data_IF_329671696376
#
_entry.id   IF_329671696376
#
_cell.length_a   1.000
_cell.length_b   1.000
_cell.length_c   1.000
_cell.angle_alpha   90.00
_cell.angle_beta   90.00
_cell.angle_gamma   90.00
#
_symmetry.space_group_name_H-M   'P 1'
#
loop_
_entity.id
_entity.type
_entity.pdbx_description
1 polymer ?
#
# COMPACT_ATOMS: atom_id res chain seq x y z
N UNK A 1 29.00 8.36 -9.17
CA UNK A 1 29.73 8.91 -7.95
C UNK A 1 30.77 8.09 -7.29
N UNK A 2 31.70 8.68 -6.72
CA UNK A 2 32.84 7.82 -6.63
C UNK A 2 33.13 6.84 -5.41
N UNK A 3 33.44 5.79 -5.27
CA UNK A 3 34.27 4.77 -4.31
C UNK A 3 35.58 4.75 -3.69
N UNK A 4 35.85 4.48 -2.86
CA UNK A 4 37.24 3.84 -2.66
C UNK A 4 37.62 2.40 -2.01
N UNK A 5 38.73 1.77 -1.65
CA UNK A 5 38.87 0.75 -1.64
C UNK A 5 40.00 0.73 -0.51
N UNK A 6 40.26 -0.06 0.60
CA UNK A 6 41.37 -0.14 1.66
C UNK A 6 42.56 0.59 1.26
N UNK A 7 42.71 0.43 0.57
CA UNK A 7 44.36 0.75 -0.13
C UNK A 7 44.70 2.40 -0.19
N UNK A 8 43.55 3.16 -0.56
CA UNK A 8 43.72 4.39 -0.59
C UNK A 8 44.11 5.69 0.40
N UNK A 9 45.18 5.79 0.14
CA UNK A 9 45.72 6.47 1.45
C UNK A 9 46.73 5.92 2.27
N UNK A 10 46.30 4.68 1.99
CA UNK A 10 47.54 3.75 2.48
C UNK A 10 49.05 3.66 2.42
N UNK A 11 49.72 3.45 3.21
CA UNK A 11 51.14 3.22 3.42
C UNK A 11 51.47 1.53 3.06
N UNK A 12 52.22 1.12 1.92
CA UNK A 12 52.85 0.47 2.07
C UNK A 12 54.07 -0.77 2.64
N UNK A 13 54.03 -1.81 2.63
CA UNK A 13 55.42 -2.33 3.31
C UNK A 13 55.72 -3.50 2.56
N UNK A 14 57.39 -3.80 2.42
CA UNK A 14 57.70 -5.06 2.03
C UNK A 14 57.68 -5.99 2.53
N UNK A 15 58.16 -7.13 2.27
CA UNK A 15 58.13 -8.32 2.98
C UNK A 15 59.18 -8.16 4.36
N UNK A 16 60.09 -7.55 4.49
CA UNK A 16 61.45 -6.81 5.38
C UNK A 16 60.35 -5.60 6.21
N UNK A 17 59.19 -5.09 6.10
CA UNK A 17 58.83 -4.19 7.16
C UNK A 17 59.44 -2.76 6.43
N UNK A 18 60.31 -2.67 5.59
CA UNK A 18 60.64 -1.28 4.29
C UNK A 18 59.44 -0.95 3.89
N UNK A 19 59.52 0.41 3.87
CA UNK A 19 58.74 1.15 2.90
C UNK A 19 58.20 0.65 1.38
N UNK A 20 57.07 0.25 0.98
CA UNK A 20 57.77 -0.30 -0.57
C UNK A 20 57.63 0.96 -1.73
N UNK A 21 59.26 1.96 -1.21
CA UNK A 21 58.71 3.24 -2.11
C UNK A 21 59.56 2.49 -3.82
N UNK A 22 58.68 3.46 -4.58
CA UNK A 22 58.64 3.49 -6.21
C UNK A 22 57.61 1.93 -6.34
N UNK A 23 56.86 1.23 -5.40
CA UNK A 23 55.81 0.44 -5.86
C UNK A 23 55.32 0.43 -7.12
N UNK A 24 53.72 -0.08 -7.66
CA UNK A 24 53.26 -0.06 -8.55
C UNK A 24 51.85 -0.80 -8.51
N UNK A 25 51.38 0.66 -8.51
CA UNK A 25 49.53 -0.35 -8.17
C UNK A 25 48.95 -0.15 -9.52
N UNK A 26 48.44 -1.65 -10.04
CA UNK A 26 47.85 -1.57 -10.86
C UNK A 26 46.44 -1.44 -10.78
N UNK A 27 45.46 -0.94 -11.20
CA UNK A 27 43.76 -1.27 -11.26
C UNK A 27 43.64 -2.10 -12.76
N UNK A 28 42.72 -2.94 -12.43
CA UNK A 28 42.31 -4.26 -13.31
C UNK A 28 40.91 -4.42 -13.30
N UNK A 29 39.91 -4.66 -14.39
CA UNK A 29 39.23 -4.88 -14.38
C UNK A 29 38.71 -6.54 -13.51
N UNK A 30 37.07 -6.69 -12.75
CA UNK A 30 37.19 -7.93 -11.99
C UNK A 30 37.39 -9.06 -12.90
N UNK A 31 37.62 -10.15 -12.23
CA UNK A 31 37.83 -11.38 -13.24
C UNK A 31 38.65 -11.29 -14.39
N UNK A 32 39.38 -10.49 -14.87
CA UNK A 32 40.36 -10.34 -15.45
C UNK A 32 41.56 -10.58 -15.40
N UNK A 33 43.22 -10.40 -16.02
CA UNK A 33 44.10 -10.45 -15.70
C UNK A 33 45.02 -9.42 -15.93
N UNK A 34 44.38 -8.22 -17.08
CA UNK A 34 45.49 -7.64 -17.11
C UNK A 34 44.73 -6.31 -18.16
N UNK A 35 43.11 -6.37 -17.80
CA UNK A 35 42.15 -5.20 -18.96
C UNK A 35 42.05 -4.43 -18.00
N UNK A 36 42.55 -3.00 -18.07
CA UNK A 36 43.21 -1.81 -17.71
C UNK A 36 41.53 -1.46 -16.68
N UNK A 37 41.54 -0.75 -15.52
CA UNK A 37 40.41 -0.45 -15.20
C UNK A 37 41.30 0.88 -14.99
N UNK A 38 40.32 2.34 -15.15
CA UNK A 38 40.52 3.73 -14.61
C UNK A 38 40.16 4.16 -13.25
N UNK A 39 41.02 4.56 -12.87
CA UNK A 39 41.19 5.41 -11.39
C UNK A 39 41.12 6.91 -11.34
N UNK A 40 40.62 7.29 -10.74
CA UNK A 40 40.65 8.96 -10.76
C UNK A 40 40.91 9.94 -9.64
N UNK A 41 41.71 11.17 -9.73
CA UNK A 41 42.02 12.02 -8.82
C UNK A 41 41.20 12.46 -7.88
N UNK A 42 40.11 12.44 -8.26
CA UNK A 42 38.53 13.07 -7.69
C UNK A 42 37.79 12.53 -7.74
N UNK A 43 36.63 13.42 -6.94
CA UNK A 43 35.41 12.68 -6.44
C UNK A 43 34.33 12.13 -8.01
N UNK A 44 34.15 13.63 -8.67
CA UNK A 44 33.59 14.02 -10.09
C UNK A 44 34.11 12.76 -10.67
N UNK A 45 34.66 11.73 -10.65
CA UNK A 45 35.44 10.66 -11.73
C UNK A 45 36.11 11.72 -13.18
N UNK A 46 36.70 12.76 -12.85
CA UNK A 46 37.41 13.73 -13.83
C UNK A 46 38.09 13.47 -14.86
N UNK A 47 39.54 13.56 -13.67
CA UNK A 47 41.08 13.82 -13.82
C UNK A 47 41.38 12.00 -13.71
N UNK A 48 41.86 11.43 -14.63
CA UNK A 48 42.32 10.01 -14.52
C UNK A 48 43.44 9.89 -13.86
N UNK A 49 43.94 8.90 -12.72
CA UNK A 49 45.11 8.42 -12.87
C UNK A 49 45.71 7.77 -13.92
N UNK A 50 47.17 8.04 -13.52
CA UNK A 50 47.75 6.93 -15.03
C UNK A 50 47.71 5.50 -14.09
N UNK A 51 47.77 4.11 -14.91
CA UNK A 51 47.72 2.72 -14.76
C UNK A 51 48.90 2.51 -15.27
N UNK A 52 49.97 1.78 -14.09
CA UNK A 52 49.80 1.77 -12.88
C UNK A 52 50.40 3.63 -12.02
N UNK A 53 49.69 3.43 -10.72
CA UNK A 53 50.43 4.47 -10.03
C UNK A 53 51.27 3.96 -9.15
N UNK A 54 52.64 5.15 -9.33
CA UNK A 54 53.66 4.63 -8.90
C UNK A 54 53.82 5.11 -7.29
N UNK A 55 54.03 4.28 -6.04
CA UNK A 55 54.05 4.95 -4.58
C UNK A 55 54.98 5.86 -4.47
N UNK A 56 54.91 6.87 -3.41
CA UNK A 56 55.93 7.60 -3.70
C UNK A 56 57.30 6.76 -2.74
N UNK A 57 58.24 7.71 -2.14
CA UNK A 57 59.30 7.01 -1.13
C UNK A 57 59.37 6.96 0.17
N UNK A 58 58.11 7.16 0.55
CA UNK A 58 57.47 6.20 2.02
C UNK A 58 56.52 4.92 1.15
N UNK A 59 56.43 4.69 0.17
CA UNK A 59 55.50 3.38 -0.06
C UNK A 59 53.96 4.25 0.40
N UNK A 60 53.75 5.03 -0.36
CA UNK A 60 52.51 5.81 0.39
C UNK A 60 51.36 5.85 -1.07
N UNK A 61 50.81 5.26 -1.19
CA UNK A 61 49.58 5.73 -2.10
C UNK A 61 48.86 6.48 -2.11
N UNK A 62 48.91 7.49 -3.24
CA UNK A 62 48.20 8.70 -3.21
C UNK A 62 46.68 8.45 -3.27
N UNK A 63 45.50 9.40 -2.48
CA UNK A 63 44.36 9.34 -2.79
C UNK A 63 44.01 9.08 -4.04
N UNK A 64 43.11 7.85 -4.46
CA UNK A 64 42.13 8.06 -5.48
C UNK A 64 40.90 6.87 -5.49
N UNK A 65 40.05 7.50 -6.50
CA UNK A 65 38.47 7.73 -6.71
C UNK A 65 38.50 6.52 -7.77
N UNK A 66 37.59 5.67 -7.48
CA UNK A 66 36.50 4.35 -8.49
C UNK A 66 35.37 4.68 -8.82
N UNK A 67 34.96 4.50 -9.63
CA UNK A 67 33.42 4.20 -10.59
C UNK A 67 32.73 2.55 -9.40
N UNK A 68 31.71 2.83 -9.14
CA UNK A 68 31.41 1.53 -8.72
C UNK A 68 31.14 0.59 -9.04
N UNK A 69 31.72 -1.14 -8.70
CA UNK A 69 31.68 -2.03 -9.14
C UNK A 69 32.33 -2.95 -8.25
N UNK A 70 32.55 -3.96 -8.75
CA UNK A 70 33.96 -4.71 -8.71
C UNK A 70 35.59 -4.43 -9.28
N UNK A 71 36.11 -4.51 -8.58
CA UNK A 71 37.75 -4.10 -9.22
C UNK A 71 38.92 -5.56 -8.87
N UNK A 72 39.79 -5.45 -9.48
CA UNK A 72 41.15 -6.40 -9.22
C UNK A 72 42.25 -5.52 -9.28
N UNK A 73 42.88 -5.46 -8.19
CA UNK A 73 44.04 -4.59 -7.66
C UNK A 73 45.73 -5.44 -7.62
N UNK A 74 46.59 -4.71 -8.55
CA UNK A 74 47.93 -5.84 -8.07
C UNK A 74 49.11 -4.77 -7.59
N UNK A 75 49.09 -4.94 -6.83
CA UNK A 75 50.71 -4.22 -5.92
C UNK A 75 51.87 -5.06 -6.17
N UNK A 76 52.92 -4.35 -6.98
CA UNK A 76 54.08 -4.80 -7.27
C UNK A 76 55.18 -4.07 -6.79
N UNK A 77 56.17 -4.24 -6.22
CA UNK A 77 57.57 -3.78 -5.84
C UNK A 77 57.92 -3.01 -7.06
N UNK A 78 58.81 -2.31 -6.82
CA UNK A 78 59.77 -1.17 -8.15
C UNK A 78 59.93 -2.22 -8.70
N UNK A 79 60.71 -3.31 -8.80
CA UNK A 79 60.81 -4.36 -9.85
C UNK A 79 59.66 -5.45 -10.18
N UNK A 80 59.11 -5.42 -10.31
CA UNK A 80 57.89 -5.87 -10.72
C UNK A 80 57.02 -6.90 -10.24
N UNK A 81 57.70 -7.58 -8.92
CA UNK A 81 57.51 -8.32 -7.69
C UNK A 81 55.99 -8.50 -7.39
N UNK A 82 55.14 -9.07 -7.11
CA UNK A 82 54.04 -9.07 -6.98
C UNK A 82 54.35 -9.41 -5.28
N UNK A 83 53.80 -8.10 -4.54
CA UNK A 83 53.59 -8.01 -2.98
C UNK A 83 52.00 -8.23 -2.78
N UNK A 84 50.57 -7.90 -3.12
CA UNK A 84 49.59 -8.23 -3.45
C UNK A 84 48.47 -7.98 -4.52
N UNK A 85 48.25 -9.36 -4.81
CA UNK A 85 47.20 -9.54 -5.35
C UNK A 85 45.90 -9.87 -5.32
N UNK A 86 44.28 -8.98 -5.08
CA UNK A 86 43.39 -9.21 -4.89
C UNK A 86 42.47 -8.75 -5.78
N UNK A 87 41.63 -9.99 -6.36
CA UNK A 87 40.05 -9.98 -7.06
C UNK A 87 38.67 -9.96 -6.73
N UNK A 88 37.80 -9.51 -7.34
CA UNK A 88 36.23 -9.56 -7.08
C UNK A 88 36.09 -8.14 -5.82
N UNK A 89 37.45 -7.14 -5.69
CA UNK A 89 37.13 -6.58 -4.59
C UNK A 89 36.05 -4.79 -4.77
N UNK A 90 35.06 -4.79 -3.47
CA UNK A 90 34.02 -4.12 -3.87
C UNK A 90 34.55 -2.48 -3.49
N UNK A 91 34.31 -1.78 -4.72
CA UNK A 91 34.37 -0.46 -4.23
C UNK A 91 33.23 0.18 -3.40
N UNK A 92 34.12 0.58 -2.34
CA UNK A 92 32.82 1.21 -1.33
C UNK A 92 32.98 3.07 -2.14
N UNK A 93 31.46 3.02 -1.63
CA UNK A 93 31.42 4.35 -1.72
C UNK A 93 29.72 4.91 -2.35
N UNK A 94 28.95 5.83 -1.88
CA UNK A 94 27.99 6.24 -2.11
C UNK A 94 27.35 5.84 -4.14
N UNK A 95 27.05 5.04 -4.26
CA UNK A 95 26.42 4.64 -5.64
C UNK A 95 25.94 5.71 -6.19
N UNK A 96 25.93 6.09 -7.68
CA UNK A 96 24.90 6.92 -8.44
C UNK A 96 23.41 6.00 -9.33
N UNK A 97 23.60 4.30 -8.71
CA UNK A 97 22.76 3.57 -8.87
C UNK A 97 21.36 3.44 -8.68
N UNK A 98 20.95 4.03 -8.24
CA UNK A 98 19.17 3.56 -7.97
C UNK A 98 18.99 2.41 -8.28
N UNK A 99 19.57 1.07 -8.14
CA UNK A 99 18.96 -0.12 -7.98
C UNK A 99 20.33 -1.10 -7.50
N UNK A 100 20.40 -1.88 -6.34
CA UNK A 100 20.76 -3.36 -6.93
C UNK A 100 22.31 -4.01 -6.78
N UNK A 101 22.30 -4.07 -5.34
CA UNK A 101 23.46 -5.06 -4.86
C UNK A 101 24.75 -5.51 -6.29
N UNK A 102 25.89 -4.65 -4.69
CA UNK A 102 27.39 -4.91 -4.96
C UNK A 102 28.03 -4.43 -3.90
N UNK A 103 28.34 -4.14 -2.48
CA UNK A 103 28.58 -5.96 -2.13
C UNK A 103 29.25 -5.87 -1.18
N UNK A 104 28.53 -6.28 0.15
CA UNK A 104 29.60 -6.28 1.42
C UNK A 104 27.75 -5.89 2.64
N UNK A 105 26.68 -6.03 2.27
CA UNK A 105 25.57 -5.96 2.42
C UNK A 105 24.93 -6.81 1.51
N UNK A 106 24.10 -8.15 2.36
CA UNK A 106 23.14 -8.51 1.22
C UNK A 106 21.84 -7.34 1.61
N UNK A 107 21.52 -7.83 0.01
CA UNK A 107 20.31 -7.08 -0.47
C UNK A 107 19.12 -7.11 0.22
N UNK A 108 18.55 -8.50 0.50
CA UNK A 108 17.72 -8.76 1.59
C UNK A 108 18.02 -7.80 3.19
N UNK A 109 19.00 -7.60 3.45
CA UNK A 109 18.72 -7.23 4.70
C UNK A 109 18.96 -5.89 5.12
N UNK A 110 18.05 -4.96 3.35
CA UNK A 110 18.08 -3.38 3.42
C UNK A 110 16.64 -3.72 2.60
N UNK A 111 15.80 -2.50 2.29
CA UNK A 111 14.57 -2.18 1.43
C UNK A 111 14.96 -2.64 0.18
N UNK A 112 13.72 -3.14 -0.21
CA UNK A 112 14.52 -3.26 -1.67
C UNK A 112 12.79 -2.10 -2.53
N UNK A 113 13.52 -1.97 -3.89
CA UNK A 113 12.55 -1.20 -4.36
C UNK A 113 11.05 -2.22 -4.38
N UNK A 114 10.02 -1.03 -4.18
CA UNK A 114 8.48 -1.61 -4.07
C UNK A 114 8.25 -1.62 -2.63
N UNK A 115 9.38 -1.71 -1.83
CA UNK A 115 9.04 -1.89 -0.40
C UNK A 115 8.29 -0.74 0.16
N UNK A 116 7.36 -0.90 1.59
CA UNK A 116 6.61 0.11 2.02
C UNK A 116 7.43 0.18 3.08
N UNK A 117 7.14 2.14 3.84
CA UNK A 117 7.12 2.37 4.82
C UNK A 117 6.24 3.24 5.31
N UNK A 118 5.52 3.35 6.54
CA UNK A 118 5.12 4.10 7.24
C UNK A 118 6.02 4.33 8.13
N UNK A 119 5.57 5.91 8.10
CA UNK A 119 6.58 7.17 9.11
C UNK A 119 5.49 8.12 9.73
N UNK A 120 5.34 8.59 11.09
CA UNK A 120 4.30 9.66 11.60
C UNK A 120 5.07 10.98 11.35
N UNK A 121 5.84 10.91 10.27
CA UNK A 121 6.19 12.39 9.51
C UNK A 121 5.48 13.12 8.39
N UNK A 122 5.36 14.34 7.80
CA UNK A 122 5.21 14.88 6.83
C UNK A 122 6.27 15.21 5.64
N UNK A 123 6.17 15.04 4.25
CA UNK A 123 7.07 15.78 3.46
C UNK A 123 7.87 14.14 2.43
N UNK A 124 8.86 14.75 2.06
CA UNK A 124 9.29 13.76 0.81
C UNK A 124 10.80 13.46 1.38
N UNK A 125 11.19 12.00 0.88
CA UNK A 125 12.34 11.45 1.80
C UNK A 125 12.99 11.02 0.47
N UNK A 126 14.41 11.19 0.60
CA UNK A 126 15.64 10.59 0.16
C UNK A 126 15.44 9.66 -0.55
N UNK A 127 15.39 8.85 -1.66
CA UNK A 127 15.01 7.04 -1.79
C UNK A 127 14.18 6.52 -1.78
N UNK A 128 13.10 7.72 -1.55
CA UNK A 128 11.58 7.17 -1.32
C UNK A 128 10.79 8.16 -1.99
N UNK A 129 8.82 7.79 -2.34
CA UNK A 129 8.23 8.32 -2.91
C UNK A 129 7.10 8.23 -2.13
N UNK A 130 6.10 8.91 -1.75
CA UNK A 130 4.51 8.95 -0.79
C UNK A 130 3.57 8.35 -1.95
N UNK A 131 3.09 7.39 -1.46
CA UNK A 131 2.03 6.32 -2.15
C UNK A 131 0.45 7.57 -1.75
N UNK A 132 0.45 8.65 -2.12
CA UNK A 132 -0.20 9.37 -2.45
C UNK A 132 -1.29 9.60 -3.30
N UNK A 133 -1.22 9.06 -4.94
CA UNK A 133 -2.40 8.75 -5.88
C UNK A 133 -1.74 9.60 -6.98
N UNK A 134 -0.23 10.58 -6.58
CA UNK A 134 0.33 11.01 -7.98
C UNK A 134 1.28 10.14 -8.62
N UNK A 135 1.70 10.84 -9.64
CA UNK A 135 2.22 10.07 -10.52
C UNK A 135 3.79 9.83 -10.29
N UNK A 136 4.62 8.75 -10.55
CA UNK A 136 6.27 8.98 -11.10
C UNK A 136 6.31 8.88 -12.45
N UNK A 137 7.47 9.30 -13.12
CA UNK A 137 7.98 8.79 -14.37
C UNK A 137 9.58 9.42 -14.54
N UNK A 138 10.10 9.32 -16.09
CA UNK A 138 11.39 10.19 -16.28
C UNK A 138 11.54 11.21 -15.71
N UNK A 139 12.59 12.37 -16.27
CA UNK A 139 12.73 13.57 -15.72
C UNK A 139 12.08 14.51 -16.91
N UNK A 140 11.45 14.34 -17.93
CA UNK A 140 10.35 14.80 -18.79
C UNK A 140 9.41 14.89 -19.09
N UNK A 141 8.95 13.38 -17.99
CA UNK A 141 7.38 12.78 -18.30
C UNK A 141 6.72 14.09 -17.24
N UNK A 142 6.80 15.27 -17.11
CA UNK A 142 5.90 15.59 -16.01
C UNK A 142 4.87 14.80 -14.54
N UNK A 143 5.40 14.32 -14.25
CA UNK A 143 5.04 13.34 -13.15
C UNK A 143 5.26 14.05 -11.93
N UNK A 144 4.17 14.12 -11.27
CA UNK A 144 3.61 14.94 -10.00
C UNK A 144 4.14 14.54 -8.85
N UNK A 145 4.34 13.18 -8.19
CA UNK A 145 4.86 13.25 -7.56
C UNK A 145 6.91 13.27 -7.63
N UNK A 146 7.06 12.09 -8.72
CA UNK A 146 8.58 12.67 -8.89
C UNK A 146 9.10 12.24 -9.99
N UNK A 147 9.38 13.35 -11.45
CA UNK A 147 9.87 13.10 -12.84
C UNK A 147 11.43 12.85 -12.49
N UNK A 148 11.99 11.39 -12.49
CA UNK A 148 13.04 12.37 -12.65
C UNK A 148 13.71 10.26 -12.62
N UNK A 149 15.02 10.64 -13.76
CA UNK A 149 15.29 9.10 -14.37
C UNK A 149 15.58 7.91 -12.54
N UNK A 150 15.94 8.72 -11.72
CA UNK A 150 15.96 7.65 -10.32
C UNK A 150 14.87 6.77 -9.95
N UNK A 151 13.46 6.86 -10.96
CA UNK A 151 12.41 6.61 -10.08
C UNK A 151 11.98 5.28 -11.16
N UNK A 152 13.28 4.62 -11.97
CA UNK A 152 13.01 4.07 -13.60
C UNK A 152 12.79 2.30 -12.75
N UNK A 153 13.23 2.18 -11.75
CA UNK A 153 13.35 0.59 -11.30
C UNK A 153 11.88 0.44 -10.58
N UNK A 154 11.53 1.40 -9.50
CA UNK A 154 9.89 1.51 -9.09
C UNK A 154 9.25 1.22 -9.97
N UNK A 155 9.27 2.37 -11.15
CA UNK A 155 8.15 2.27 -12.35
C UNK A 155 7.96 1.14 -13.20
N UNK A 156 9.51 0.06 -13.36
CA UNK A 156 9.33 -1.06 -13.75
C UNK A 156 8.42 -2.03 -12.65
N UNK A 157 9.00 -1.68 -11.40
CA UNK A 157 8.02 -2.89 -10.56
C UNK A 157 6.66 -2.74 -10.57
N UNK A 158 6.22 -1.40 -10.28
CA UNK A 158 4.63 -1.11 -10.14
C UNK A 158 3.71 -1.34 -11.31
N UNK A 159 4.82 -1.29 -12.86
CA UNK A 159 4.01 -1.61 -14.12
C UNK A 159 4.07 -3.60 -13.89
N UNK A 160 4.83 -3.92 -13.11
CA UNK A 160 4.72 -5.30 -13.48
C UNK A 160 3.80 -6.11 -12.16
N UNK A 161 3.78 -5.68 -10.97
CA UNK A 161 2.81 -5.88 -9.92
C UNK A 161 1.26 -5.72 -10.02
N UNK A 162 1.34 -4.80 -10.68
CA UNK A 162 -0.42 -3.74 -10.59
C UNK A 162 -0.53 -3.84 -11.75
N UNK A 163 -2.39 -4.01 -11.88
CA UNK A 163 -2.82 -3.93 -12.74
C UNK A 163 -2.75 -2.32 -13.31
N UNK A 164 -3.01 -2.13 -14.75
CA UNK A 164 -4.07 -0.30 -15.02
C UNK A 164 -4.67 0.03 -14.90
N UNK A 165 -5.41 -0.46 -13.95
CA UNK A 165 -6.23 0.26 -13.31
C UNK A 165 -6.11 0.70 -11.81
N UNK A 166 -4.90 -0.07 -10.98
CA UNK A 166 -4.80 0.21 -9.90
C UNK A 166 -3.47 1.37 -9.89
N UNK A 167 -2.49 1.14 -10.90
CA UNK A 167 -1.64 1.94 -11.24
C UNK A 167 -1.71 2.22 -12.64
N UNK A 168 -2.37 3.26 -13.09
CA UNK A 168 -2.36 3.86 -14.45
C UNK A 168 -1.35 4.15 -14.72
N UNK A 169 -0.93 3.79 -16.25
CA UNK A 169 0.15 4.22 -17.08
C UNK A 169 -0.65 5.65 -17.79
N UNK A 170 0.11 6.35 -17.96
CA UNK A 170 -0.81 7.64 -18.95
C UNK A 170 -0.56 7.10 -20.77
N UNK A 171 -1.59 7.30 -21.10
CA UNK A 171 -1.73 6.92 -22.43
C UNK A 171 -1.80 5.21 -22.21
N UNK A 172 -2.05 4.43 -21.51
CA UNK A 172 -2.34 3.03 -21.60
C UNK A 172 -0.74 2.27 -21.39
N UNK A 173 -0.64 1.66 -21.28
CA UNK A 173 0.32 0.30 -21.12
C UNK A 173 0.79 -0.08 -22.13
N UNK A 174 1.95 -0.31 -22.95
CA UNK A 174 3.07 -0.22 -23.49
C UNK A 174 3.12 -2.04 -23.77
N UNK A 175 4.37 -2.96 -23.93
CA UNK A 175 4.37 -4.05 -24.04
C UNK A 175 5.10 -4.30 -23.31
N UNK A 176 6.22 -2.96 -22.13
CA UNK A 176 7.45 -3.32 -21.16
C UNK A 176 7.08 -2.30 -20.56
N UNK A 177 7.25 -1.81 -19.08
CA UNK A 177 7.39 -0.95 -18.16
C UNK A 177 8.44 0.01 -18.60
N UNK A 178 9.92 -0.79 -19.32
CA UNK A 178 10.83 0.22 -19.68
C UNK A 178 10.72 0.94 -20.85
N UNK A 179 10.17 0.61 -21.62
CA UNK A 179 9.84 0.72 -22.78
C UNK A 179 8.61 2.25 -22.65
N UNK A 180 7.57 2.11 -21.69
CA UNK A 180 6.98 2.85 -21.48
C UNK A 180 7.36 3.96 -20.33
N UNK A 181 8.33 3.91 -19.92
CA UNK A 181 9.23 4.88 -18.94
C UNK A 181 10.15 5.58 -19.73
N UNK A 182 10.96 4.76 -20.62
CA UNK A 182 11.89 5.48 -21.57
C UNK A 182 10.67 6.40 -22.70
N UNK A 183 9.66 6.28 -22.97
CA UNK A 183 8.61 6.99 -23.79
C UNK A 183 7.79 8.25 -22.72
N UNK A 184 8.58 8.45 -22.10
CA UNK A 184 7.99 9.44 -20.77
C UNK A 184 6.79 9.23 -20.57
N UNK A 185 6.39 7.82 -20.42
CA UNK A 185 4.76 7.90 -20.17
C UNK A 185 5.05 7.97 -17.82
N UNK A 186 3.71 8.39 -17.31
CA UNK A 186 3.87 8.48 -16.29
C UNK A 186 2.99 7.19 -15.25
N UNK A 187 3.46 6.51 -14.62
CA UNK A 187 2.60 5.54 -14.01
C UNK A 187 2.13 6.05 -12.48
N UNK A 188 1.20 5.93 -12.17
CA UNK A 188 0.34 6.64 -10.91
C UNK A 188 0.60 5.54 -9.85
N UNK A 189 0.70 6.42 -8.78
CA UNK A 189 1.30 5.46 -7.51
C UNK A 189 -0.07 4.65 -6.96
N UNK A 190 0.33 3.78 -5.75
CA UNK A 190 -1.34 3.55 -4.89
C UNK A 190 -1.88 5.00 -4.28
N UNK A 191 -3.16 5.03 -3.95
CA UNK A 191 -3.31 6.03 -3.06
C UNK A 191 -3.87 5.49 -1.38
N UNK A 192 -2.97 5.56 -0.68
CA UNK A 192 -2.98 5.25 0.28
C UNK A 192 -3.47 6.65 1.46
N UNK A 193 -3.75 7.69 0.88
CA UNK A 193 -4.60 8.86 2.16
C UNK A 193 -5.64 7.99 2.46
N UNK A 194 -5.55 8.19 4.06
CA UNK A 194 -6.69 7.85 4.95
C UNK A 194 -6.82 6.31 4.94
N UNK A 195 -6.26 5.51 4.51
CA UNK A 195 -6.46 4.33 4.31
C UNK A 195 -5.71 3.53 5.53
N UNK A 196 -6.66 2.76 6.28
CA UNK A 196 -5.60 1.44 7.05
C UNK A 196 -5.26 0.40 6.57
N UNK A 197 -3.83 -0.34 6.93
CA UNK A 197 -3.40 -1.23 5.96
C UNK A 197 -4.19 -2.51 6.82
N UNK A 198 -4.19 -3.40 5.85
CA UNK A 198 -4.42 -4.97 6.29
C UNK A 198 -4.02 -5.95 5.01
N UNK A 199 -4.03 -7.33 5.74
CA UNK A 199 -3.94 -8.40 4.94
C UNK A 199 -4.71 -8.70 3.73
N UNK A 200 -4.08 -9.30 2.73
CA UNK A 200 -4.98 -10.07 1.87
C UNK A 200 -5.66 -10.93 2.45
N UNK A 201 -6.65 -11.16 1.67
CA UNK A 201 -8.11 -12.65 2.16
C UNK A 201 -7.37 -13.89 2.07
N UNK A 202 -6.26 -13.99 1.36
CA UNK A 202 -5.63 -15.09 0.66
C UNK A 202 -4.38 -15.11 1.21
N UNK A 203 -3.59 -14.53 1.33
CA UNK A 203 -1.77 -14.32 1.48
C UNK A 203 -1.49 -15.41 1.50
N UNK A 204 -1.64 -16.08 0.41
CA UNK A 204 -1.07 -17.28 -0.32
C UNK A 204 -1.62 -18.46 -0.08
N UNK A 205 -3.00 -18.80 0.61
CA UNK A 205 -3.71 -19.61 1.00
C UNK A 205 -4.96 -19.67 -0.13
N UNK A 206 -5.87 -20.54 -0.21
CA UNK A 206 -6.98 -19.59 -0.11
C UNK A 206 -7.88 -18.71 0.66
N UNK A 207 -8.37 -18.17 -0.30
CA UNK A 207 -9.22 -16.94 0.60
C UNK A 207 -10.20 -17.44 1.68
N UNK A 208 -10.28 -16.50 3.32
CA UNK A 208 -10.85 -16.87 4.18
C UNK A 208 -12.20 -16.50 3.94
N UNK A 209 -12.76 -15.88 3.55
CA UNK A 209 -14.04 -14.91 3.71
C UNK A 209 -14.26 -13.58 4.73
N UNK A 210 -13.09 -13.61 5.12
CA UNK A 210 -12.69 -12.51 6.30
C UNK A 210 -13.51 -10.63 5.63
N UNK A 211 -13.17 -10.38 4.81
CA UNK A 211 -13.87 -9.38 3.97
C UNK A 211 -15.34 -9.73 3.42
N UNK A 212 -16.14 -10.94 3.73
CA UNK A 212 -17.16 -11.15 2.97
C UNK A 212 -18.42 -9.81 3.14
N UNK A 213 -18.10 -9.13 4.42
CA UNK A 213 -19.36 -8.19 5.03
C UNK A 213 -18.61 -6.79 5.06
N UNK A 214 -17.47 -6.79 4.03
CA UNK A 214 -16.74 -5.34 4.01
C UNK A 214 -17.29 -5.25 2.29
N UNK A 215 -17.77 -3.69 2.19
CA UNK A 215 -17.69 -3.03 0.55
C UNK A 215 -16.26 -3.12 0.11
N UNK A 216 -16.19 -3.51 -0.89
CA UNK A 216 -15.15 -3.54 -1.68
C UNK A 216 -15.24 -2.02 -2.40
N UNK A 217 -14.51 -0.66 -2.37
CA UNK A 217 -14.36 0.40 -2.60
C UNK A 217 -13.58 0.50 -4.01
N UNK A 218 -12.45 -0.32 -4.06
CA UNK A 218 -11.39 -0.44 -5.51
C UNK A 218 -11.11 -1.79 -5.65
N UNK A 219 -10.68 -2.32 -6.41
CA UNK A 219 -10.19 -3.69 -6.70
C UNK A 219 -11.02 -5.33 -6.38
N UNK A 220 -10.08 -6.03 -5.36
CA UNK A 220 -10.88 -6.71 -4.33
C UNK A 220 -10.29 -7.42 -3.07
N UNK A 221 -10.63 -8.58 -2.80
CA UNK A 221 -10.07 -8.76 -1.44
C UNK A 221 -8.66 -9.58 -1.43
N UNK A 222 -8.47 -10.19 -2.54
CA UNK A 222 -6.87 -11.09 -2.64
C UNK A 222 -6.32 -10.23 -3.74
N UNK A 223 -6.68 -8.79 -3.79
CA UNK A 223 -6.02 -8.08 -5.64
C UNK A 223 -4.86 -7.30 -4.25
N UNK A 224 -3.69 -7.10 -4.57
CA UNK A 224 -2.84 -6.12 -3.64
C UNK A 224 -3.32 -4.61 -4.56
N UNK A 225 -3.40 -3.86 -3.13
CA UNK A 225 -3.49 -2.30 -3.72
C UNK A 225 -5.00 -2.31 -3.29
N UNK A 226 -6.02 -3.36 -3.34
CA UNK A 226 -7.19 -2.73 -3.15
C UNK A 226 -7.75 -2.21 -1.94
N UNK A 227 -8.98 -1.42 -1.68
CA UNK A 227 -9.64 -0.84 -0.81
C UNK A 227 -11.08 -1.48 -0.58
N UNK A 228 -11.09 -1.64 0.87
CA UNK A 228 -12.26 -2.68 1.56
C UNK A 228 -12.46 -2.01 2.85
N UNK A 229 -13.94 -1.47 2.58
CA UNK A 229 -14.42 -0.92 4.11
C UNK A 229 -15.00 0.99 3.90
N UNK A 230 -15.20 0.72 5.08
CA UNK A 230 -16.54 2.60 4.78
C UNK A 230 -15.91 3.04 6.03
N UNK A 231 -16.29 4.32 6.17
CA UNK A 231 -15.59 4.96 7.79
C UNK A 231 -16.93 5.17 8.38
N UNK A 232 -18.19 4.72 8.01
CA UNK A 232 -19.43 5.45 8.55
C UNK A 232 -20.59 3.87 8.72
N UNK A 233 -21.24 3.34 9.15
CA UNK A 233 -22.28 2.70 8.91
C UNK A 233 -23.86 3.24 9.13
N UNK A 234 -24.93 3.31 8.13
CA UNK A 234 -26.13 3.19 8.50
C UNK A 234 -26.77 2.43 9.22
N UNK A 235 -27.30 3.35 10.24
CA UNK A 235 -28.07 1.68 11.15
C UNK A 235 -29.82 2.25 10.60
N UNK A 236 -29.97 0.50 10.47
CA UNK A 236 -31.06 -0.13 9.99
C UNK A 236 -31.76 -0.68 11.14
N UNK A 237 -33.56 -0.78 11.01
CA UNK A 237 -34.03 -0.78 11.69
C UNK A 237 -34.01 -2.58 13.07
N UNK A 238 -33.07 -3.50 12.16
CA UNK A 238 -32.70 -4.55 12.59
C UNK A 238 -31.46 -4.45 13.99
N UNK A 239 -30.44 -3.16 13.88
CA UNK A 239 -29.66 -3.05 14.78
C UNK A 239 -30.46 -1.97 15.98
N UNK A 240 -31.77 -1.82 16.15
CA UNK A 240 -32.67 -1.46 17.33
C UNK A 240 -32.60 -2.71 18.31
N UNK A 241 -32.58 -2.23 19.54
CA UNK A 241 -33.69 -3.23 20.38
C UNK A 241 -34.82 -3.06 20.81
N UNK A 242 -35.69 -4.16 21.32
CA UNK A 242 -37.21 -4.43 20.88
C UNK A 242 -37.46 -3.43 21.55
N UNK A 243 -38.35 -2.62 20.69
CA UNK A 243 -39.17 -1.34 21.88
C UNK A 243 -40.62 -2.20 21.25
N UNK A 244 -41.23 -0.87 21.94
CA UNK A 244 -42.95 -0.93 21.88
C UNK A 244 -43.21 0.19 21.46
N UNK A 245 -43.91 0.77 20.60
CA UNK A 245 -44.67 2.34 19.99
C UNK A 245 -45.49 2.80 21.23
N UNK A 246 -45.12 3.65 21.79
CA UNK A 246 -46.12 4.20 22.45
C UNK A 246 -47.35 4.86 21.31
N UNK A 247 -48.60 4.87 21.98
CA UNK A 247 -49.73 5.42 21.13
C UNK A 247 -50.74 4.83 21.47
N UNK A 248 -52.29 5.76 21.20
CA UNK A 248 -53.69 5.40 21.56
C UNK A 248 -53.69 4.79 20.09
N UNK A 249 -54.72 3.39 20.92
CA UNK A 249 -55.53 2.85 20.03
C UNK A 249 -56.93 3.68 20.16
N UNK A 250 -57.70 4.26 18.66
CA UNK A 250 -58.81 4.88 19.07
C UNK A 250 -59.80 4.16 17.83
N UNK A 251 -60.75 3.20 18.87
CA UNK A 251 -61.98 2.32 18.09
C UNK A 251 -62.68 3.47 17.23
N UNK A 252 -63.02 3.00 16.24
CA UNK A 252 -64.28 3.22 15.32
C UNK A 252 -65.65 3.04 16.52
N UNK A 253 -66.60 3.87 16.06
CA UNK A 253 -67.82 3.67 16.99
C UNK A 253 -67.99 2.07 16.58
N UNK A 254 -68.74 1.67 17.47
CA UNK A 254 -69.19 0.11 17.50
C UNK A 254 -70.81 0.54 17.79
N UNK A 255 -71.43 0.40 16.43
CA UNK A 255 -72.78 0.30 16.65
C UNK A 255 -73.18 -1.26 16.40
N UNK A 256 -74.39 -1.49 17.08
CA UNK A 256 -75.67 -2.54 17.03
C UNK A 256 -76.28 -2.06 15.94
N UNK A 257 -76.72 -2.77 15.22
CA UNK A 257 -77.78 -2.35 14.16
C UNK A 257 -78.64 -2.55 14.93
N UNK A 258 -79.55 -1.23 15.44
CA UNK A 258 -80.83 -1.63 15.71
C UNK A 258 -81.79 -2.89 15.57
N UNK A 259 -81.82 -3.50 16.26
CA UNK A 259 -82.15 -4.84 16.21
C UNK A 259 -83.79 -3.96 16.50
N UNK A 260 -84.50 -4.26 15.81
CA UNK A 260 -85.87 -4.02 15.84
C UNK A 260 -86.06 -5.86 16.10
N UNK A 261 -86.19 -6.20 17.13
CA UNK A 261 -86.94 -7.32 17.65
C UNK A 261 -88.10 -7.65 16.94
N UNK A 262 -88.35 -7.23 15.54
CA UNK A 262 -90.11 -8.11 15.38
C UNK A 262 -90.26 -9.33 15.17
N UNK A 263 -89.78 -9.66 16.92
CA UNK A 263 -90.76 -11.13 17.66
C UNK A 263 -91.92 -10.43 17.33
N UNK A 264 -92.57 -10.71 16.52
CA UNK A 264 -94.35 -11.02 16.31
C UNK A 264 -94.09 -12.70 16.31
N UNK A 265 -94.54 -12.75 17.94
CA UNK A 265 -94.97 -14.08 17.94
C UNK A 265 -96.30 -14.36 18.54
N UNK A 266 -96.82 -14.11 17.10
CA UNK A 266 -98.12 -15.02 17.03
C UNK A 266 -98.34 -15.95 17.72
N UNK A 267 -98.68 -16.20 18.60
CA UNK A 267 -99.57 -17.35 19.61
C UNK A 267 -100.47 -16.86 19.50
N UNK A 268 -101.59 -18.48 18.46
CA UNK A 268 -102.61 -18.25 18.66
C UNK A 268 -103.00 -19.12 19.91
N UNK A 269 -103.88 -18.38 20.78
CA UNK A 269 -103.82 -18.73 22.74
C UNK A 269 -105.64 -19.48 21.99
N UNK A 270 -105.68 -20.63 21.73
CA UNK A 270 -106.81 -21.75 21.70
C UNK A 270 -106.48 -22.34 23.59
N UNK A 271 -107.47 -21.58 23.90
CA UNK A 271 -107.93 -22.11 25.49
C UNK A 271 -106.51 -22.29 26.69
N UNK A 272 -107.46 -22.13 27.66
CA UNK A 272 -106.53 -21.81 29.43
C UNK A 272 -105.80 -22.56 29.74
N UNK A 273 -104.24 -21.95 30.36
CA UNK A 273 -103.76 -22.87 30.91
C UNK A 273 -101.79 -22.18 30.86
N UNK A 274 -101.51 -21.97 32.06
CA UNK A 274 -100.60 -21.53 32.22
C UNK A 274 -99.34 -20.60 31.52
N UNK A 275 -98.22 -19.64 31.77
CA UNK A 275 -97.82 -18.76 31.13
C UNK A 275 -96.55 -19.22 30.32
N UNK A 276 -96.01 -19.82 29.30
CA UNK A 276 -94.99 -19.85 28.64
C UNK A 276 -94.42 -18.80 28.21
N UNK A 277 -92.97 -18.80 28.77
CA UNK A 277 -92.02 -17.81 28.37
C UNK A 277 -91.75 -17.81 27.18
N UNK A 278 -91.69 -17.05 26.12
CA UNK A 278 -91.32 -17.13 24.30
C UNK A 278 -90.16 -16.89 24.75
N UNK A 279 -89.11 -17.78 24.40
CA UNK A 279 -87.57 -17.24 24.35
C UNK A 279 -87.34 -17.22 23.11
N UNK A 280 -87.23 -15.48 22.14
CA UNK A 280 -86.69 -15.51 21.04
C UNK A 280 -85.01 -14.89 21.00
N UNK A 281 -84.45 -15.85 20.37
CA UNK A 281 -83.09 -15.35 20.25
C UNK A 281 -83.29 -15.11 18.66
N UNK A 282 -82.62 -13.91 19.01
CA UNK A 282 -81.78 -12.86 17.82
C UNK A 282 -80.47 -12.74 17.24
N UNK A 283 -79.68 -12.68 16.76
CA UNK A 283 -78.77 -12.85 16.06
C UNK A 283 -78.61 -11.44 16.32
N UNK A 284 -77.50 -10.55 17.00
CA UNK A 284 -77.46 -9.23 16.54
C UNK A 284 -75.75 -9.25 16.32
N UNK A 285 -75.53 -8.12 15.17
CA UNK A 285 -74.27 -8.32 14.40
C UNK A 285 -73.83 -6.83 14.52
N UNK A 286 -72.81 -6.72 15.34
CA UNK A 286 -71.90 -5.30 15.80
C UNK A 286 -71.06 -5.41 14.59
N UNK A 287 -71.27 -4.24 14.16
CA UNK A 287 -70.81 -3.55 12.92
C UNK A 287 -69.54 -2.34 13.59
N UNK A 288 -68.04 -2.37 13.43
CA UNK A 288 -67.29 -1.52 13.94
C UNK A 288 -66.65 -0.55 12.32
N UNK A 289 -66.65 0.62 13.21
CA UNK A 289 -65.84 1.44 11.99
C UNK A 289 -64.41 1.23 11.93
N UNK A 290 -63.88 1.75 11.13
CA UNK A 290 -61.73 0.94 11.14
C UNK A 290 -61.20 1.72 11.89
N UNK A 291 -60.76 0.42 13.55
CA UNK A 291 -59.50 0.77 14.02
C UNK A 291 -58.71 1.90 13.41
N UNK A 292 -57.92 2.90 13.70
CA UNK A 292 -56.85 3.77 13.93
C UNK A 292 -56.08 3.71 15.04
N UNK A 293 -54.77 3.13 14.65
CA UNK A 293 -53.50 3.49 15.86
C UNK A 293 -52.89 5.27 14.94
N UNK A 294 -52.94 5.85 16.56
CA UNK A 294 -52.21 7.04 16.57
C UNK A 294 -51.54 6.81 17.16
N UNK A 295 -49.86 7.45 16.64
CA UNK A 295 -48.37 7.14 17.37
C UNK A 295 -47.60 8.33 16.44
N UNK A 296 -46.83 8.85 17.63
CA UNK A 296 -45.72 9.78 16.66
C UNK A 296 -44.89 8.53 16.40
N UNK A 297 -44.12 8.80 15.07
CA UNK A 297 -42.84 8.05 14.37
C UNK A 297 -42.19 7.80 15.58
N UNK A 298 -41.90 7.08 16.12
CA UNK A 298 -40.25 6.95 17.33
C UNK A 298 -39.08 6.50 16.12
N UNK A 299 -38.93 7.45 15.75
CA UNK A 299 -37.57 7.63 15.13
C UNK A 299 -37.33 8.70 14.37
N UNK A 300 -36.01 9.56 14.42
CA UNK A 300 -35.25 10.31 13.75
C UNK A 300 -34.56 9.88 12.44
N UNK A 301 -34.35 10.57 11.06
CA UNK A 301 -33.22 10.12 10.44
C UNK A 301 -32.23 9.69 10.90
N UNK A 302 -31.82 8.40 10.76
CA UNK A 302 -30.70 7.64 10.75
C UNK A 302 -29.40 8.44 10.68
N UNK A 303 -28.27 9.19 11.85
CA UNK A 303 -27.41 9.62 11.54
C UNK A 303 -26.57 8.61 11.44
N UNK A 304 -25.64 7.98 10.37
CA UNK A 304 -24.50 6.94 9.89
C UNK A 304 -23.57 7.29 11.52
N UNK A 305 -23.30 6.33 11.75
CA UNK A 305 -22.22 5.99 12.77
C UNK A 305 -20.76 6.00 12.64
N UNK A 306 -19.93 6.35 13.16
CA UNK A 306 -18.35 6.26 13.05
C UNK A 306 -18.32 4.70 13.04
N UNK A 307 -17.61 3.98 12.56
CA UNK A 307 -16.72 3.02 12.21
C UNK A 307 -15.83 2.81 12.28
N UNK A 308 -14.80 4.02 11.99
CA UNK A 308 -13.21 4.11 11.60
C UNK A 308 -12.37 3.83 13.34
N UNK A 309 -11.86 2.88 13.34
CA UNK A 309 -10.99 2.56 14.37
C UNK A 309 -10.28 4.09 15.07
N UNK A 310 -9.42 3.68 15.96
CA UNK A 310 -8.76 5.39 16.06
C UNK A 310 -7.24 4.71 15.72
N UNK A 311 -6.69 6.10 15.10
CA UNK A 311 -5.63 5.67 13.87
C UNK A 311 -4.72 6.91 14.25
N UNK A 312 -3.08 6.59 14.70
CA UNK A 312 -2.45 6.84 14.17
C UNK A 312 -2.05 7.78 12.98
N UNK A 313 -1.98 9.10 12.40
CA UNK A 313 -1.33 9.13 10.91
C UNK A 313 -0.18 9.34 11.09
N UNK A 314 0.16 9.23 9.55
CA UNK A 314 1.35 9.61 8.86
C UNK A 314 1.66 9.38 8.01
N UNK A 315 2.77 8.86 6.86
CA UNK A 315 2.83 8.92 5.51
C UNK A 315 3.31 7.29 5.46
N UNK A 316 2.90 7.02 4.16
CA UNK A 316 3.50 5.74 3.56
C UNK A 316 4.24 5.95 2.55
N UNK A 317 5.69 5.68 2.67
CA UNK A 317 6.65 5.83 1.40
C UNK A 317 7.07 4.60 0.69
N UNK A 318 7.07 4.56 -0.46
CA UNK A 318 7.85 3.42 -1.22
C UNK A 318 8.81 3.55 -1.67
N UNK A 319 10.05 2.47 -1.51
CA UNK A 319 11.03 2.48 -1.47
C UNK A 319 11.53 2.59 -3.55
N UNK A 320 11.93 3.66 -3.82
CA UNK A 320 12.73 3.84 -5.19
C UNK A 320 13.59 2.39 -5.43
#
# INVERSE_FOLDING_TARGET
>A
MAGSISLSLSQQFDRNGSPLSGGLLYFIQASTVATPQNAYQDVGLTIPHPNPITLDAAGRIPPFYLADGSIKVRLTDANGVEQVVADNLLVVGPSSGGGGGGGGVDPTTVFQTGDVMWLDVQGTRSGWVRENGRTLGNATSGATERANSDVQALFVWLWGKYSDTLCPVSTGRGGDGLSDFNAGKTIQLLDKRGNSIGGLDDMGNSAAGLYASAPVVSGGVTTPGSVVGGNTSTLVTGNLPPYTPSGSITDGPIAFPAGTLAGTSSANFGGEGSGQAIRSSASMSATQSGTTFTGTPQGGTSTPVSVAQRTSLGTFYRKL
#
